data_IF_211712006363
#
_entry.id   IF_211712006363
#
_cell.length_a   1.000
_cell.length_b   1.000
_cell.length_c   1.000
_cell.angle_alpha   90.00
_cell.angle_beta   90.00
_cell.angle_gamma   90.00
#
_symmetry.space_group_name_H-M   'P 1'
#
loop_
_entity.id
_entity.type
_entity.pdbx_description
1 polymer ?
#
# COMPACT_ATOMS: atom_id res chain seq x y z
N UNK A 1 3.91 -18.37 -48.27
CA UNK A 1 2.66 -18.27 -47.25
C UNK A 1 3.86 -18.57 -45.71
N UNK A 2 3.84 -17.69 -44.91
CA UNK A 2 3.95 -17.87 -43.62
C UNK A 2 3.78 -19.20 -42.58
N UNK A 3 4.70 -20.05 -42.45
CA UNK A 3 4.66 -21.03 -41.50
C UNK A 3 4.18 -20.96 -40.36
N UNK A 4 3.25 -21.22 -39.65
CA UNK A 4 2.76 -21.04 -38.62
C UNK A 4 3.46 -21.77 -37.53
N UNK A 5 4.47 -21.64 -36.46
CA UNK A 5 4.88 -22.34 -35.20
C UNK A 5 4.11 -23.17 -34.17
N UNK A 6 4.05 -24.11 -33.86
CA UNK A 6 3.06 -25.33 -32.79
C UNK A 6 3.27 -23.99 -31.89
N UNK A 7 1.92 -23.96 -31.07
CA UNK A 7 2.38 -23.26 -29.46
C UNK A 7 2.31 -24.38 -28.47
N UNK A 8 2.59 -24.33 -27.56
CA UNK A 8 2.37 -25.27 -26.14
C UNK A 8 1.42 -24.92 -25.33
N UNK A 9 1.37 -25.69 -24.19
CA UNK A 9 0.25 -25.91 -23.27
C UNK A 9 0.24 -23.71 -22.42
N UNK A 10 1.69 -23.16 -22.66
CA UNK A 10 1.70 -22.39 -22.27
C UNK A 10 0.91 -20.95 -23.09
N UNK A 11 0.52 -21.51 -24.22
CA UNK A 11 -0.81 -20.86 -24.81
C UNK A 11 -1.87 -20.31 -24.53
N UNK A 12 -2.10 -21.34 -23.42
CA UNK A 12 -3.30 -21.06 -22.49
C UNK A 12 -3.06 -20.90 -20.98
N UNK A 13 -1.71 -19.86 -20.65
CA UNK A 13 -1.52 -19.55 -19.33
C UNK A 13 -2.53 -17.69 -19.52
N UNK A 14 -3.27 -17.55 -18.13
CA UNK A 14 -3.67 -16.23 -18.31
C UNK A 14 -2.79 -15.63 -17.46
N UNK A 15 -1.63 -14.93 -17.75
CA UNK A 15 -0.97 -14.16 -17.23
C UNK A 15 -1.98 -12.82 -16.00
N UNK A 16 -2.53 -12.75 -16.56
CA UNK A 16 -2.86 -11.32 -16.20
C UNK A 16 -4.50 -11.51 -14.55
N UNK A 17 -4.67 -13.44 -15.12
CA UNK A 17 -5.42 -13.71 -13.77
C UNK A 17 -4.03 -13.74 -12.70
N UNK A 18 -3.15 -14.81 -13.00
CA UNK A 18 -1.98 -14.20 -12.11
C UNK A 18 -1.53 -12.62 -11.24
N UNK A 19 -1.41 -12.46 -12.01
CA UNK A 19 -1.45 -10.44 -11.76
C UNK A 19 -2.39 -10.67 -10.69
N UNK A 20 -3.69 -10.29 -10.99
CA UNK A 20 -5.23 -9.92 -10.46
C UNK A 20 -4.21 -10.89 -8.87
N UNK A 21 -4.73 -12.38 -8.94
CA UNK A 21 -4.38 -12.96 -7.67
C UNK A 21 -3.08 -12.22 -6.41
N UNK A 22 -2.26 -12.19 -6.91
CA UNK A 22 -1.00 -11.15 -6.49
C UNK A 22 -1.42 -10.46 -5.98
N UNK A 23 -2.40 -9.29 -6.84
CA UNK A 23 -2.56 -8.24 -6.32
C UNK A 23 -3.52 -8.16 -4.64
N UNK A 24 -4.49 -9.29 -4.77
CA UNK A 24 -5.86 -9.17 -4.46
C UNK A 24 -5.01 -9.43 -2.64
N UNK A 25 -3.80 -11.01 -3.14
CA UNK A 25 -3.21 -11.17 -2.08
C UNK A 25 -2.36 -10.29 -1.18
N UNK A 26 -1.52 -9.36 -1.69
CA UNK A 26 -1.34 -8.22 -1.22
C UNK A 26 -2.56 -6.94 -0.14
N UNK A 27 -3.29 -6.90 -0.75
CA UNK A 27 -4.79 -5.87 -0.42
C UNK A 27 -5.51 -6.90 1.17
N UNK A 28 -5.25 -7.80 0.69
CA UNK A 28 -6.27 -8.60 1.90
C UNK A 28 -4.88 -8.62 3.18
N UNK A 29 -3.77 -9.14 2.72
CA UNK A 29 -2.71 -8.97 4.10
C UNK A 29 -2.79 -7.68 4.31
N UNK A 30 -2.57 -6.28 3.47
CA UNK A 30 -2.71 -5.47 4.32
C UNK A 30 -3.79 -5.31 5.00
N UNK A 31 -5.09 -5.46 4.86
CA UNK A 31 -6.18 -5.28 5.70
C UNK A 31 -6.04 -5.58 6.87
N UNK A 32 -5.50 -7.26 6.93
CA UNK A 32 -5.77 -8.00 8.22
C UNK A 32 -4.49 -7.61 9.27
N UNK A 33 -3.36 -7.31 8.57
CA UNK A 33 -2.64 -6.19 9.41
C UNK A 33 -3.15 -5.06 10.35
N UNK A 34 -4.08 -4.77 9.91
CA UNK A 34 -5.08 -3.69 10.47
C UNK A 34 -6.02 -4.08 11.18
N UNK A 35 -6.68 -5.47 11.07
CA UNK A 35 -7.59 -6.15 11.82
C UNK A 35 -8.91 -5.93 11.11
N UNK A 36 -9.12 -6.03 9.38
CA UNK A 36 -9.60 -6.08 8.80
C UNK A 36 -9.87 -7.26 8.04
N UNK A 37 -10.93 -7.72 8.27
CA UNK A 37 -10.81 -9.40 7.40
C UNK A 37 -12.59 -9.04 6.76
N UNK A 38 -12.38 -9.69 5.53
CA UNK A 38 -13.13 -9.26 4.36
C UNK A 38 -13.49 -10.60 3.59
N UNK A 39 -14.91 -11.09 3.85
CA UNK A 39 -15.17 -12.79 3.63
C UNK A 39 -15.91 -12.12 2.46
N UNK A 40 -15.35 -13.45 1.46
CA UNK A 40 -15.77 -13.36 0.24
C UNK A 40 -15.22 -12.69 -1.10
N UNK A 41 -14.00 -12.66 -0.93
CA UNK A 41 -13.67 -11.76 -1.78
C UNK A 41 -12.94 -12.49 -3.52
N UNK A 42 -13.30 -12.45 -4.44
CA UNK A 42 -13.98 -12.65 -6.08
C UNK A 42 -12.80 -11.78 -6.87
N UNK A 43 -12.32 -12.69 -7.65
CA UNK A 43 -11.35 -12.51 -9.04
C UNK A 43 -12.61 -12.68 -9.91
N UNK A 44 -12.77 -11.59 -10.79
CA UNK A 44 -13.86 -11.66 -12.09
C UNK A 44 -12.93 -11.53 -12.82
N UNK A 45 -13.11 -12.60 -13.84
CA UNK A 45 -12.49 -12.64 -15.26
C UNK A 45 -12.90 -11.36 -16.14
N UNK A 46 -11.86 -10.66 -17.01
CA UNK A 46 -12.73 -9.95 -18.12
C UNK A 46 -14.05 -10.11 -18.64
N UNK A 47 -14.93 -9.29 -19.08
CA UNK A 47 -15.52 -9.31 -19.76
C UNK A 47 -15.81 -8.71 -21.11
N UNK A 48 -15.26 -9.25 -21.81
CA UNK A 48 -15.42 -8.61 -23.25
C UNK A 48 -16.92 -8.13 -24.29
N UNK A 49 -18.20 -8.33 -23.39
CA UNK A 49 -18.91 -7.89 -23.38
C UNK A 49 -19.74 -6.83 -22.58
N UNK A 50 -18.77 -7.04 -21.64
CA UNK A 50 -19.88 -6.33 -20.26
C UNK A 50 -19.28 -4.92 -19.37
N UNK A 51 -17.78 -4.83 -19.88
CA UNK A 51 -16.82 -4.13 -19.13
C UNK A 51 -16.77 -5.03 -17.89
N UNK A 52 -15.50 -5.30 -16.94
CA UNK A 52 -13.80 -4.50 -17.32
C UNK A 52 -13.54 -4.91 -18.32
N UNK A 53 -12.40 -4.53 -19.40
CA UNK A 53 -11.31 -5.26 -19.71
C UNK A 53 -10.67 -6.11 -19.43
N UNK A 54 -10.62 -5.59 -17.97
CA UNK A 54 -9.14 -6.45 -17.03
C UNK A 54 -10.05 -7.57 -16.40
N UNK A 55 -9.14 -8.22 -15.94
CA UNK A 55 -9.50 -8.82 -14.09
C UNK A 55 -9.69 -7.83 -13.04
N UNK A 56 -10.87 -7.82 -12.41
CA UNK A 56 -11.20 -7.15 -11.34
C UNK A 56 -11.55 -7.95 -10.12
N UNK A 57 -11.21 -7.30 -9.17
CA UNK A 57 -11.22 -8.17 -7.67
C UNK A 57 -12.65 -6.87 -7.21
N UNK A 58 -13.34 -8.14 -6.52
CA UNK A 58 -14.48 -7.90 -6.34
C UNK A 58 -14.35 -8.29 -4.50
N UNK A 59 -14.82 -7.43 -3.99
CA UNK A 59 -14.13 -7.20 -2.31
C UNK A 59 -15.43 -7.80 -1.17
N UNK A 60 -16.61 -8.39 -2.06
CA UNK A 60 -17.61 -9.02 -1.17
C UNK A 60 -18.87 -7.86 -1.04
N UNK A 61 -19.57 -8.67 -0.10
CA UNK A 61 -21.00 -8.07 0.12
C UNK A 61 -20.20 -7.16 1.52
N UNK A 62 -20.13 -6.24 2.12
CA UNK A 62 -19.86 -5.82 3.18
C UNK A 62 -21.37 -5.41 3.76
N UNK A 63 -21.33 -6.20 5.34
CA UNK A 63 -22.69 -5.59 5.63
C UNK A 63 -22.26 -3.84 6.75
N UNK A 64 -23.38 -3.00 6.57
CA UNK A 64 -23.08 -1.87 7.27
C UNK A 64 -22.58 -1.53 8.57
N UNK A 65 -22.94 -2.72 9.37
CA UNK A 65 -22.39 -2.90 10.70
C UNK A 65 -21.10 -3.16 10.80
N UNK A 66 -20.33 -4.02 9.92
CA UNK A 66 -19.26 -4.44 9.91
C UNK A 66 -18.00 -3.47 8.76
N UNK A 67 -18.73 -2.75 7.99
CA UNK A 67 -18.32 -1.51 7.17
C UNK A 67 -17.38 -1.03 7.99
N UNK A 68 -18.68 -0.32 9.67
CA UNK A 68 -18.32 0.38 10.60
C UNK A 68 -17.17 0.21 11.64
N UNK A 69 -17.43 -1.17 11.56
CA UNK A 69 -16.34 -1.78 12.25
C UNK A 69 -14.95 -1.09 11.67
N UNK A 70 -15.09 -1.85 10.85
CA UNK A 70 -13.49 -1.84 9.78
C UNK A 70 -13.51 -0.42 9.61
N UNK A 71 -13.66 0.25 9.29
CA UNK A 71 -13.41 1.47 9.29
C UNK A 71 -12.80 2.12 10.47
N UNK A 72 -13.94 1.42 11.72
CA UNK A 72 -12.99 2.13 12.88
C UNK A 72 -11.08 1.62 13.15
N UNK A 73 -11.72 0.40 12.82
CA UNK A 73 -9.74 -0.46 12.70
C UNK A 73 -8.94 0.19 12.42
N UNK A 74 -9.41 0.69 10.79
CA UNK A 74 -8.40 1.66 10.37
C UNK A 74 -8.18 3.17 10.84
N UNK A 75 -9.30 3.56 10.89
CA UNK A 75 -8.71 5.34 11.74
C UNK A 75 -7.99 5.19 12.81
N UNK A 76 -8.35 4.38 13.62
CA UNK A 76 -7.90 4.05 14.87
C UNK A 76 -5.91 3.63 14.76
N UNK A 77 -5.68 2.69 14.17
CA UNK A 77 -4.30 2.50 13.26
C UNK A 77 -3.70 3.94 12.71
N UNK A 78 -4.34 4.54 11.86
CA UNK A 78 -3.95 5.75 11.40
C UNK A 78 -3.53 6.78 11.68
N UNK A 79 -4.74 6.99 12.80
CA UNK A 79 -4.91 7.89 13.99
C UNK A 79 -3.24 8.27 14.73
N UNK A 80 -2.88 6.90 15.40
CA UNK A 80 -1.84 6.65 16.14
C UNK A 80 -0.54 6.71 15.63
N UNK A 81 -0.31 6.46 14.04
CA UNK A 81 1.02 6.86 13.21
C UNK A 81 0.81 8.05 12.84
N UNK A 82 -0.03 8.80 12.67
CA UNK A 82 -0.41 10.43 12.81
C UNK A 82 0.31 11.06 14.02
N UNK A 83 0.01 10.86 15.19
CA UNK A 83 0.02 11.02 16.30
C UNK A 83 1.61 10.92 16.34
N UNK A 84 2.15 9.72 15.97
CA UNK A 84 3.93 9.28 16.33
C UNK A 84 4.38 10.21 15.34
N UNK A 85 3.88 10.44 13.83
CA UNK A 85 4.90 11.31 12.89
C UNK A 85 4.74 12.58 13.52
N UNK A 86 3.45 13.00 13.59
CA UNK A 86 3.37 15.03 14.66
C UNK A 86 4.75 14.75 15.82
N UNK A 87 4.59 14.14 16.44
CA UNK A 87 5.45 13.70 17.59
C UNK A 87 6.59 13.71 17.72
N UNK A 88 7.50 13.03 16.46
CA UNK A 88 8.24 13.05 15.70
C UNK A 88 9.16 14.23 14.93
N UNK A 89 8.18 15.13 14.25
CA UNK A 89 8.44 16.29 13.80
C UNK A 89 8.76 17.15 14.44
N UNK A 90 8.16 16.95 15.91
CA UNK A 90 8.61 17.98 16.78
C UNK A 90 9.82 18.18 17.78
N UNK A 91 10.40 16.87 17.56
CA UNK A 91 11.58 16.71 18.07
C UNK A 91 13.02 17.05 17.54
N UNK A 92 13.03 17.84 15.98
CA UNK A 92 13.76 18.21 15.72
C UNK A 92 14.74 18.94 16.84
N UNK A 93 15.82 19.44 17.09
CA UNK A 93 16.41 20.03 18.15
C UNK A 93 16.72 21.48 17.18
N UNK A 94 16.80 22.33 17.52
CA UNK A 94 17.36 23.60 16.74
C UNK A 94 19.38 23.36 17.02
N UNK A 95 19.65 23.73 15.65
CA UNK A 95 21.27 23.33 15.32
C UNK A 95 21.79 24.37 16.54
N UNK A 96 22.40 23.98 17.24
CA UNK A 96 22.98 24.57 18.47
C UNK A 96 24.38 25.55 17.53
N UNK A 97 24.34 26.33 16.94
CA UNK A 97 25.21 27.45 15.97
C UNK A 97 26.72 27.30 17.60
N UNK A 98 27.20 26.69 17.43
CA UNK A 98 28.30 26.97 18.69
C UNK A 98 29.29 27.63 17.86
N UNK A 99 29.23 29.08 18.26
CA UNK A 99 29.63 30.72 18.00
C UNK A 99 31.09 30.43 18.69
N UNK A 100 32.36 29.45 17.92
CA UNK A 100 33.60 29.44 18.42
C UNK A 100 33.98 31.07 18.45
N UNK A 101 34.10 32.20 19.74
CA UNK A 101 34.81 33.32 19.65
C UNK A 101 36.27 32.90 19.52
N UNK A 102 36.85 33.20 18.83
CA UNK A 102 37.56 33.13 18.79
C UNK A 102 38.59 34.12 19.44
N UNK A 103 39.44 33.62 20.79
CA UNK A 103 40.48 34.60 21.93
C UNK A 103 41.54 35.37 20.93
N UNK A 104 41.29 36.49 20.53
CA UNK A 104 42.60 37.04 19.68
C UNK A 104 43.66 37.65 20.68
N UNK A 105 44.56 36.76 20.97
CA UNK A 105 45.44 37.13 21.82
C UNK A 105 46.44 38.35 20.96
N UNK A 106 46.40 39.69 21.28
CA UNK A 106 46.84 40.65 21.05
C UNK A 106 48.52 40.68 22.13
N UNK A 107 49.55 40.44 22.09
CA UNK A 107 50.76 40.52 22.58
C UNK A 107 51.19 42.02 21.96
N UNK A 108 51.38 42.74 22.89
CA UNK A 108 52.73 43.57 22.93
C UNK A 108 52.88 44.38 24.00
N UNK A 109 54.03 44.82 24.51
CA UNK A 109 55.17 45.63 23.77
C UNK A 109 56.64 44.68 23.78
#
# INVERSE_FOLDING_TARGET
>A
MQQLCPVGPDYFEDQDRDYAANAGVELINALRKLGVDLEGIEISPPCGRCSPLEYVLDLGPVRPADALRMAARINDCTDELQRLRTAGTAAVPPKVRIERKARSHHSTP
#
